data_IF_908642944154
#
_entry.id   IF_908642944154
#
_cell.length_a   1.000
_cell.length_b   1.000
_cell.length_c   1.000
_cell.angle_alpha   90.00
_cell.angle_beta   90.00
_cell.angle_gamma   90.00
#
_symmetry.space_group_name_H-M   'P 1'
#
loop_
_entity.id
_entity.type
_entity.pdbx_description
1 polymer ?
#
# COMPACT_ATOMS: atom_id res chain seq x y z
N UNK A 1 -10.14 0.11 -15.96
CA UNK A 1 -8.56 -0.18 -15.25
C UNK A 1 -8.36 0.60 -13.67
N UNK A 2 -8.07 1.68 -13.78
CA UNK A 2 -7.88 1.83 -12.57
C UNK A 2 -8.68 2.12 -11.31
N UNK A 3 -9.70 2.50 -11.24
CA UNK A 3 -10.49 2.38 -10.13
C UNK A 3 -11.26 0.90 -10.11
N UNK A 4 -11.05 0.02 -11.21
CA UNK A 4 -11.85 -0.69 -10.74
C UNK A 4 -10.87 -2.35 -10.39
N UNK A 5 -9.62 -1.63 -10.77
CA UNK A 5 -8.67 -2.91 -10.10
C UNK A 5 -7.62 -2.28 -9.80
N UNK A 6 -6.21 -1.48 -10.30
CA UNK A 6 -5.40 -1.07 -9.22
C UNK A 6 -5.72 -0.17 -7.90
N UNK A 7 -6.86 1.29 -7.96
CA UNK A 7 -7.28 1.33 -7.07
C UNK A 7 -8.57 0.68 -6.35
N UNK A 8 -8.97 -0.36 -6.85
CA UNK A 8 -9.87 -1.19 -6.03
C UNK A 8 -9.67 -1.29 -4.62
N UNK A 9 -10.93 -0.89 -3.84
CA UNK A 9 -11.14 -0.92 -2.21
C UNK A 9 -10.35 -1.97 -2.02
N UNK A 10 -10.90 -3.47 -2.20
CA UNK A 10 -9.86 -4.45 -1.60
C UNK A 10 -8.60 -4.74 -1.82
N UNK A 11 -8.09 -4.26 -2.82
CA UNK A 11 -6.72 -4.56 -3.13
C UNK A 11 -5.87 -3.24 -2.22
N UNK A 12 -6.02 -2.10 -2.19
CA UNK A 12 -5.67 -1.21 -1.10
C UNK A 12 -6.05 -2.09 0.21
N UNK A 13 -7.18 -2.31 0.82
CA UNK A 13 -6.88 -3.07 2.08
C UNK A 13 -5.75 -3.94 2.10
N UNK A 14 -5.52 -4.92 1.27
CA UNK A 14 -4.58 -6.27 1.37
C UNK A 14 -3.09 -5.60 1.34
N UNK A 15 -3.21 -4.64 0.15
CA UNK A 15 -2.40 -3.69 0.10
C UNK A 15 -0.98 -3.23 1.74
N UNK A 16 -2.42 -2.44 2.24
CA UNK A 16 -1.63 -1.95 3.38
C UNK A 16 -1.71 -2.65 4.22
N UNK A 17 -2.44 -3.84 4.44
CA UNK A 17 -1.80 -5.24 5.64
C UNK A 17 -0.90 -5.38 5.46
N UNK A 18 -0.51 -5.94 3.80
CA UNK A 18 1.08 -6.34 4.01
C UNK A 18 1.88 -5.16 4.38
N UNK A 19 1.99 -4.11 4.09
CA UNK A 19 2.84 -2.83 3.97
C UNK A 19 3.03 -2.66 5.89
N UNK A 20 1.78 -2.88 6.89
CA UNK A 20 1.54 -2.78 8.21
C UNK A 20 2.20 -3.81 9.06
N UNK A 21 2.40 -5.92 8.21
CA UNK A 21 2.93 -6.42 8.41
C UNK A 21 4.32 -6.33 8.81
N UNK A 22 4.82 -6.13 7.03
CA UNK A 22 6.16 -5.57 6.84
C UNK A 22 7.02 -4.27 7.89
N UNK A 23 5.94 -3.59 8.15
CA UNK A 23 6.81 -2.30 8.96
C UNK A 23 6.86 -3.23 10.50
N UNK A 24 5.93 -3.49 10.79
CA UNK A 24 5.89 -4.90 12.64
C UNK A 24 7.19 -5.18 12.45
N UNK A 25 7.15 -6.00 11.12
CA UNK A 25 8.34 -7.18 11.42
C UNK A 25 9.77 -6.23 11.26
N UNK A 26 10.13 -5.42 10.86
CA UNK A 26 11.17 -4.75 10.68
C UNK A 26 11.44 -3.73 11.70
N UNK A 27 10.49 -3.10 12.64
CA UNK A 27 10.43 -2.85 14.19
C UNK A 27 10.72 -3.92 15.16
N UNK A 28 10.69 -4.93 15.19
CA UNK A 28 10.82 -6.18 15.54
C UNK A 28 11.92 -6.49 15.48
N UNK A 29 12.77 -7.04 14.03
CA UNK A 29 14.18 -6.98 14.02
C UNK A 29 14.90 -5.99 14.30
N UNK A 30 14.26 -4.82 13.68
CA UNK A 30 15.61 -3.39 14.63
C UNK A 30 15.67 -3.82 16.15
N UNK A 31 15.05 -4.36 16.72
CA UNK A 31 15.04 -4.25 17.79
C UNK A 31 15.66 -5.46 18.64
N UNK A 32 16.47 -6.26 17.71
CA UNK A 32 17.25 -7.28 17.76
C UNK A 32 15.91 -8.94 17.96
N UNK A 33 15.02 -8.35 17.56
CA UNK A 33 13.71 -9.65 18.09
C UNK A 33 14.24 -10.63 16.73
N UNK A 34 14.02 -12.16 17.19
CA UNK A 34 14.40 -13.04 16.08
C UNK A 34 13.36 -13.08 15.57
N UNK A 35 12.78 -13.05 14.04
CA UNK A 35 11.58 -13.40 12.89
C UNK A 35 12.33 -14.29 12.26
N UNK A 36 11.48 -15.29 11.76
CA UNK A 36 11.74 -16.36 10.42
C UNK A 36 12.13 -15.68 9.56
N UNK A 37 12.89 -15.48 8.70
CA UNK A 37 12.72 -14.78 7.60
C UNK A 37 13.83 -15.59 6.80
N UNK A 38 13.90 -15.79 5.33
CA UNK A 38 15.12 -16.35 4.17
C UNK A 38 15.91 -15.35 4.57
N UNK A 39 17.08 -15.69 3.75
CA UNK A 39 18.16 -15.19 3.67
C UNK A 39 18.40 -13.75 2.89
N UNK A 40 17.52 -13.45 2.16
CA UNK A 40 17.21 -12.23 1.36
C UNK A 40 16.58 -11.06 2.07
N UNK A 41 15.16 -11.90 3.12
CA UNK A 41 14.37 -11.14 3.43
C UNK A 41 14.62 -10.34 4.91
N UNK A 42 15.89 -11.27 5.37
CA UNK A 42 16.58 -10.86 6.65
C UNK A 42 17.33 -9.79 6.29
N UNK A 43 18.13 -9.61 5.17
CA UNK A 43 19.20 -8.47 5.03
C UNK A 43 18.06 -7.19 4.85
N UNK A 44 16.57 -7.09 3.94
CA UNK A 44 16.26 -5.96 4.57
C UNK A 44 15.45 -5.97 5.70
N UNK A 45 14.87 -7.03 6.60
CA UNK A 45 14.23 -6.13 7.96
C UNK A 45 15.25 -6.07 9.06
N UNK A 46 16.38 -6.58 8.94
CA UNK A 46 17.43 -6.19 9.99
C UNK A 46 18.58 -5.09 9.72
N UNK A 47 18.46 -4.53 8.27
CA UNK A 47 18.98 -3.45 8.22
C UNK A 47 18.29 -2.47 7.65
N UNK A 48 18.99 -0.82 7.51
CA UNK A 48 18.43 0.10 7.09
C UNK A 48 19.19 0.54 5.45
N UNK A 49 18.35 0.11 4.37
CA UNK A 49 18.96 0.48 3.20
C UNK A 49 17.98 1.46 2.52
N UNK A 50 18.85 2.34 1.48
CA UNK A 50 18.28 3.58 0.77
C UNK A 50 19.06 3.79 -0.39
N UNK A 51 18.78 4.73 -1.49
CA UNK A 51 19.22 4.56 -2.24
C UNK A 51 20.39 4.68 -2.64
N UNK A 52 21.26 5.47 -2.02
CA UNK A 52 22.65 5.38 -2.04
C UNK A 52 23.37 3.87 -1.47
N UNK A 53 22.87 2.95 -0.71
CA UNK A 53 23.25 2.45 -0.23
C UNK A 53 22.95 0.91 -1.51
N UNK A 54 22.52 1.27 -2.43
CA UNK A 54 21.86 0.18 -3.29
C UNK A 54 22.78 0.44 -4.70
N UNK A 55 23.37 1.87 -4.40
CA UNK A 55 24.11 2.70 -5.64
C UNK A 55 25.60 2.22 -5.76
N UNK A 56 25.99 1.91 -4.03
CA UNK A 56 26.91 1.41 -3.96
C UNK A 56 27.13 0.19 -3.40
N UNK A 57 26.60 -0.67 -3.52
CA UNK A 57 26.89 -2.17 -3.29
C UNK A 57 26.35 -2.96 -4.41
N UNK A 58 26.64 -3.19 -5.05
CA UNK A 58 26.34 -4.57 -5.91
C UNK A 58 25.59 -5.60 -5.72
N UNK A 59 25.73 -5.81 -4.33
CA UNK A 59 25.62 -7.18 -3.55
C UNK A 59 24.43 -6.89 -3.53
N UNK A 60 23.85 -5.59 -2.98
CA UNK A 60 22.83 -5.41 -2.35
C UNK A 60 21.54 -5.68 -3.08
N UNK A 61 21.77 -4.98 -4.64
CA UNK A 61 20.94 -5.34 -5.45
C UNK A 61 20.51 -6.68 -5.92
N UNK A 62 21.73 -7.61 -5.81
CA UNK A 62 21.81 -9.29 -6.43
C UNK A 62 20.57 -9.58 -4.99
N UNK A 63 20.81 -9.45 -3.80
CA UNK A 63 19.81 -10.18 -2.68
C UNK A 63 18.66 -9.12 -2.55
N UNK A 64 18.30 -8.26 -3.47
CA UNK A 64 16.76 -8.00 -3.71
C UNK A 64 16.64 -8.87 -4.59
N UNK A 65 17.54 -9.03 -6.26
CA UNK A 65 16.78 -9.90 -7.18
C UNK A 65 16.23 -10.87 -6.90
N UNK A 66 16.60 -11.72 -5.33
CA UNK A 66 16.96 -12.61 -5.02
C UNK A 66 15.20 -12.82 -4.07
N UNK A 67 14.65 -11.89 -4.10
CA UNK A 67 13.76 -11.58 -3.60
C UNK A 67 12.03 -11.75 -4.48
N UNK A 68 11.33 -12.89 -3.62
CA UNK A 68 10.32 -13.08 -4.47
C UNK A 68 8.90 -13.14 -3.62
N UNK A 69 7.57 -13.48 -4.35
CA UNK A 69 6.35 -13.46 -3.27
C UNK A 69 6.33 -14.83 -2.22
N UNK A 70 7.07 -15.62 -2.35
CA UNK A 70 6.99 -16.83 -1.72
C UNK A 70 8.24 -16.40 -0.39
N UNK A 71 9.49 -15.45 -0.60
CA UNK A 71 10.12 -15.02 0.69
C UNK A 71 9.00 -14.36 2.00
N UNK A 72 8.07 -13.22 0.76
CA UNK A 72 7.36 -13.26 1.97
C UNK A 72 6.14 -13.73 2.50
N UNK A 73 5.83 -14.60 1.70
CA UNK A 73 4.37 -15.41 2.13
C UNK A 73 5.12 -16.36 3.14
N UNK A 74 5.90 -17.11 2.70
CA UNK A 74 6.66 -18.06 3.53
C UNK A 74 7.01 -17.18 5.31
N UNK A 75 7.53 -15.84 5.09
CA UNK A 75 7.28 -15.50 6.54
C UNK A 75 5.93 -15.00 7.43
N UNK A 76 5.52 -14.79 6.20
CA UNK A 76 3.91 -14.58 6.57
C UNK A 76 3.00 -15.82 7.76
N UNK A 77 3.34 -16.49 6.84
CA UNK A 77 2.77 -17.78 7.30
C UNK A 77 3.35 -18.40 8.53
N UNK A 78 4.76 -18.10 8.85
CA UNK A 78 5.17 -18.36 10.31
C UNK A 78 4.88 -17.30 11.06
N UNK A 79 4.96 -16.10 10.74
CA UNK A 79 5.01 -14.99 11.75
C UNK A 79 3.25 -14.81 12.64
N UNK A 80 2.19 -15.87 11.63
CA UNK A 80 0.90 -16.08 12.10
C UNK A 80 0.78 -16.35 13.67
N UNK A 81 1.68 -17.14 13.55
CA UNK A 81 1.68 -17.82 15.48
C UNK A 81 3.13 -17.40 16.05
N UNK A 82 3.26 -15.85 15.83
CA UNK A 82 4.35 -15.14 16.48
C UNK A 82 3.74 -14.66 17.65
N UNK A 83 5.16 -14.51 18.56
CA UNK A 83 4.62 -14.00 20.10
C UNK A 83 4.39 -12.42 19.93
N UNK A 84 4.63 -11.93 19.22
CA UNK A 84 4.35 -10.58 18.85
C UNK A 84 2.74 -10.47 18.46
N UNK A 85 1.44 -10.00 19.48
CA UNK A 85 0.55 -9.98 18.82
C UNK A 85 -0.15 -9.08 17.89
N UNK A 86 0.61 -7.75 17.42
CA UNK A 86 0.26 -7.38 16.00
C UNK A 86 0.50 -7.97 15.30
N UNK A 87 2.09 -8.72 14.93
CA UNK A 87 2.40 -9.18 14.08
C UNK A 87 1.55 -10.29 13.65
N UNK A 88 1.64 -11.06 14.20
CA UNK A 88 0.41 -12.54 14.84
C UNK A 88 -0.72 -12.10 14.17
N UNK A 89 -1.64 -11.01 14.57
CA UNK A 89 -2.39 -10.72 14.27
C UNK A 89 -3.05 -10.20 12.83
N UNK A 90 -1.89 -8.87 12.34
CA UNK A 90 -2.30 -8.74 11.07
C UNK A 90 -1.54 -10.09 9.72
N UNK A 91 -0.89 -10.70 10.33
CA UNK A 91 -0.21 -11.99 9.39
C UNK A 91 -1.62 -13.09 9.64
N UNK A 92 -2.24 -13.50 10.27
CA UNK A 92 -3.52 -14.24 10.26
C UNK A 92 -4.30 -13.67 9.79
N UNK A 93 -4.99 -12.01 9.75
CA UNK A 93 -5.91 -11.15 8.83
C UNK A 93 -5.24 -11.68 7.21
N UNK A 94 -3.78 -11.59 6.46
CA UNK A 94 -3.99 -11.75 5.39
C UNK A 94 -4.30 -13.29 5.01
N UNK A 95 -3.95 -14.40 5.62
CA UNK A 95 -3.64 -15.65 5.53
C UNK A 95 -5.30 -16.14 5.38
N UNK A 96 -6.06 -15.35 6.24
CA UNK A 96 -7.10 -16.29 6.41
C UNK A 96 -8.37 -14.66 5.84
N UNK A 97 -7.75 -14.19 4.80
CA UNK A 97 -8.45 -13.40 4.01
C UNK A 97 -9.27 -12.09 4.81
N UNK A 98 -9.34 -12.11 5.67
CA UNK A 98 -9.54 -11.16 7.27
C UNK A 98 -8.89 -9.96 6.80
N UNK A 99 -9.67 -8.86 5.37
CA UNK A 99 -8.79 -7.51 5.82
C UNK A 99 -9.85 -6.96 6.07
N UNK A 100 -8.93 -5.62 6.18
CA UNK A 100 -9.55 -4.38 7.13
C UNK A 100 -10.84 -3.87 5.97
N UNK A 101 -11.32 -3.76 6.67
CA UNK A 101 -13.11 -2.95 6.33
C UNK A 101 -12.15 -1.51 5.72
N UNK A 102 -12.73 -0.95 4.57
CA UNK A 102 -12.28 -0.11 3.84
C UNK A 102 -13.47 1.14 3.51
N UNK A 103 -13.28 2.33 3.56
CA UNK A 103 -14.28 3.04 3.70
C UNK A 103 -13.56 4.06 3.05
N UNK A 104 -14.54 4.78 1.44
CA UNK A 104 -13.50 5.51 0.44
C UNK A 104 -14.64 6.52 0.23
N UNK A 105 -14.47 7.65 0.40
CA UNK A 105 -14.83 8.96 -0.11
C UNK A 105 -14.29 10.22 -0.46
N UNK A 106 -14.61 11.54 -1.11
CA UNK A 106 -14.10 12.45 -1.33
C UNK A 106 -13.67 13.55 -0.54
N UNK A 107 -13.91 13.64 0.45
CA UNK A 107 -13.74 14.41 1.61
C UNK A 107 -12.48 13.75 2.55
N UNK A 108 -11.31 14.30 3.58
CA UNK A 108 -10.52 13.84 4.57
C UNK A 108 -11.86 13.08 5.44
N UNK A 109 -11.16 12.48 6.37
CA UNK A 109 -11.99 11.80 7.20
C UNK A 109 -11.97 12.61 8.91
N UNK A 110 -12.76 13.40 9.90
CA UNK A 110 -13.08 13.52 10.82
C UNK A 110 -11.72 12.63 11.85
N UNK A 111 -11.27 13.15 12.68
CA UNK A 111 -10.40 13.06 13.67
C UNK A 111 -11.90 12.32 14.43
N UNK A 112 -12.78 12.80 14.34
CA UNK A 112 -13.48 12.20 16.10
C UNK A 112 -13.92 11.20 15.71
N UNK A 113 -14.56 10.69 14.06
CA UNK A 113 -15.03 9.55 13.83
C UNK A 113 -13.79 8.70 13.65
N UNK A 114 -12.46 8.91 13.72
CA UNK A 114 -11.44 8.04 13.81
C UNK A 114 -11.22 7.73 15.04
N UNK A 115 -11.34 8.34 15.90
CA UNK A 115 -10.94 8.15 17.10
C UNK A 115 -12.03 7.27 17.94
N UNK A 116 -13.36 7.61 17.44
CA UNK A 116 -14.49 6.36 17.48
C UNK A 116 -14.25 5.26 17.31
N UNK A 117 -13.60 5.37 16.01
CA UNK A 117 -13.35 3.49 15.74
C UNK A 117 -12.64 2.93 16.30
N UNK A 118 -10.98 3.99 16.55
CA UNK A 118 -9.91 3.30 16.95
C UNK A 118 -10.31 2.93 18.74
N UNK A 119 -11.05 3.64 19.45
CA UNK A 119 -12.07 3.12 20.61
C UNK A 119 -12.36 1.79 20.56
N UNK A 120 -13.33 1.87 19.86
CA UNK A 120 -14.21 0.50 19.81
C UNK A 120 -12.96 -0.75 19.22
N UNK A 121 -11.89 -0.46 18.42
CA UNK A 121 -10.82 -1.33 18.02
C UNK A 121 -9.49 -2.00 19.28
N UNK A 122 -9.03 -1.24 19.68
CA UNK A 122 -8.17 -0.60 20.60
C UNK A 122 -9.26 -1.43 22.09
N UNK A 123 -10.64 -1.31 22.83
CA UNK A 123 -11.01 -2.43 23.23
C UNK A 123 -11.20 -3.53 23.04
N UNK A 124 -11.13 -3.51 22.21
CA UNK A 124 -11.84 -5.28 21.74
C UNK A 124 -10.53 -6.09 21.20
N UNK A 125 -9.14 -5.21 20.99
CA UNK A 125 -8.35 -6.00 20.66
C UNK A 125 -6.90 -5.92 22.00
N UNK A 126 -7.20 -5.49 22.77
CA UNK A 126 -6.20 -4.68 23.91
C UNK A 126 -4.86 -4.23 23.58
N UNK A 127 -5.28 -3.10 22.29
CA UNK A 127 -4.11 -1.82 22.13
C UNK A 127 -4.03 -0.95 23.00
N UNK A 128 -2.56 -0.67 22.72
CA UNK A 128 -2.21 0.68 23.34
C UNK A 128 -1.76 2.15 21.87
N UNK A 129 -1.86 3.24 22.41
CA UNK A 129 -1.97 3.89 21.39
C UNK A 129 -0.95 3.80 20.72
N UNK A 130 0.13 3.35 20.71
CA UNK A 130 0.86 3.54 19.42
C UNK A 130 1.05 1.78 18.67
N UNK A 131 0.09 0.90 18.92
CA UNK A 131 -0.07 -0.53 18.37
C UNK A 131 -1.77 0.58 17.46
N UNK A 132 -2.20 1.10 17.78
CA UNK A 132 -3.08 1.27 17.04
C UNK A 132 -3.37 1.86 15.67
N UNK A 133 -2.30 2.39 15.10
CA UNK A 133 -2.07 2.72 13.79
C UNK A 133 -2.00 1.91 12.48
N UNK A 134 -1.76 0.58 13.35
CA UNK A 134 -1.53 -0.66 12.63
C UNK A 134 -2.87 -1.30 12.44
N UNK A 135 -4.10 -0.80 12.84
CA UNK A 135 -5.38 -1.74 12.59
C UNK A 135 -6.37 -0.15 12.12
N UNK A 136 -5.93 0.57 12.83
CA UNK A 136 -6.69 1.89 12.13
C UNK A 136 -6.18 3.07 11.86
N UNK A 137 -6.31 3.54 10.18
CA UNK A 137 -5.23 4.18 9.85
C UNK A 137 -6.29 5.30 8.53
N UNK A 138 -6.29 6.07 8.31
CA UNK A 138 -6.27 6.98 6.98
C UNK A 138 -5.83 7.12 5.69
N UNK A 139 -5.97 7.47 4.71
CA UNK A 139 -5.02 7.61 3.89
C UNK A 139 -5.77 8.03 2.37
N UNK A 140 -5.07 8.44 1.42
CA UNK A 140 -5.60 9.16 0.37
C UNK A 140 -4.83 8.32 -1.00
N UNK A 141 -5.75 8.17 -2.00
CA UNK A 141 -5.14 7.81 -3.38
C UNK A 141 -5.56 8.50 -4.23
N UNK A 142 -4.45 9.03 -5.40
CA UNK A 142 -5.26 10.09 -6.73
C UNK A 142 -5.13 8.91 -7.48
N UNK A 143 -5.91 9.16 -8.75
CA UNK A 143 -5.67 8.74 -10.02
C UNK A 143 -5.64 10.05 -10.76
N UNK A 144 -4.66 9.49 -11.51
CA UNK A 144 -4.24 11.05 -13.01
C UNK A 144 -4.86 10.08 -14.35
N UNK A 145 -5.87 9.86 -14.98
CA UNK A 145 -5.83 9.43 -15.98
C UNK A 145 -5.65 9.24 -17.24
N UNK A 146 -4.88 11.02 -17.25
CA UNK A 146 -4.42 11.34 -18.24
C UNK A 146 -3.55 12.66 -17.98
N UNK A 147 -2.02 13.09 -17.88
CA UNK A 147 -1.53 14.10 -17.49
C UNK A 147 -1.08 14.65 -19.05
N UNK A 148 -1.78 15.76 -19.56
CA UNK A 148 -1.57 16.53 -20.22
C UNK A 148 -0.02 16.81 -20.69
N UNK A 149 0.79 17.07 -19.70
CA UNK A 149 2.18 17.30 -19.84
C UNK A 149 3.37 16.34 -19.86
N UNK A 150 2.72 15.05 -19.50
CA UNK A 150 3.68 14.12 -20.02
C UNK A 150 3.02 12.65 -20.83
N UNK A 151 1.52 12.89 -20.89
CA UNK A 151 1.07 11.42 -21.88
C UNK A 151 0.17 11.96 -23.20
N UNK A 152 1.60 12.91 -24.00
CA UNK A 152 0.53 13.78 -25.16
C UNK A 152 0.78 12.35 -26.20
N UNK A 153 -0.76 12.83 -26.67
CA UNK A 153 -0.81 11.44 -27.52
C UNK A 153 -1.51 12.36 -28.95
N UNK A 154 -0.19 12.41 -29.79
CA UNK A 154 -0.66 13.54 -31.52
C UNK A 154 -1.41 11.94 -31.86
N UNK A 155 -2.44 13.20 -33.08
CA UNK A 155 -2.45 12.30 -34.21
C UNK A 155 -2.20 12.80 -35.59
N UNK A 156 -1.45 11.98 -36.44
CA UNK A 156 -1.35 12.51 -37.52
C UNK A 156 -2.22 12.44 -38.48
N UNK A 157 -2.72 13.83 -39.54
CA UNK A 157 -4.12 13.75 -40.05
C UNK A 157 -3.09 13.76 -41.51
N UNK A 158 -4.28 12.76 -42.34
CA UNK A 158 -4.03 12.48 -44.24
C UNK A 158 -3.19 14.14 -44.69
N UNK A 159 -3.37 14.89 -43.96
CA UNK A 159 -2.85 16.69 -45.07
C UNK A 159 -1.43 16.14 -44.13
N UNK A 160 -0.83 15.35 -43.55
CA UNK A 160 0.27 15.55 -42.94
C UNK A 160 0.55 16.35 -41.46
N UNK A 161 -0.18 17.00 -41.10
CA UNK A 161 -0.74 17.84 -39.68
C UNK A 161 -0.94 16.47 -38.51
N UNK A 162 0.06 17.42 -37.85
CA UNK A 162 -0.20 16.76 -36.17
C UNK A 162 -1.29 17.42 -35.26
N UNK A 163 -2.05 17.12 -34.94
CA UNK A 163 -3.03 18.05 -33.49
C UNK A 163 -2.73 16.84 -32.50
N UNK A 164 -2.84 17.49 -31.37
CA UNK A 164 -2.72 16.79 -29.81
C UNK A 164 -4.08 15.80 -30.09
N UNK A 165 -4.47 15.22 -28.93
CA UNK A 165 -5.69 14.24 -29.23
C UNK A 165 -6.87 14.42 -28.92
N UNK A 166 -6.86 15.55 -27.82
CA UNK A 166 -7.94 16.77 -26.96
C UNK A 166 -8.28 17.50 -28.24
N UNK A 167 -7.18 17.95 -28.89
CA UNK A 167 -7.56 19.05 -30.22
C UNK A 167 -8.22 18.13 -31.41
N UNK A 168 -8.09 17.29 -31.70
CA UNK A 168 -8.50 16.26 -32.45
C UNK A 168 -9.78 15.57 -32.28
N UNK A 169 -9.92 15.29 -31.43
CA UNK A 169 -11.22 14.52 -30.39
C UNK A 169 -12.73 15.59 -30.36
N UNK A 170 -13.71 15.05 -30.95
CA UNK A 170 -14.78 15.72 -30.60
C UNK A 170 -15.91 14.92 -29.24
N UNK A 171 -15.13 14.34 -28.72
CA UNK A 171 -15.41 13.60 -27.30
C UNK A 171 -14.60 14.48 -25.75
N UNK A 172 -15.64 15.19 -25.37
CA UNK A 172 -16.12 15.36 -23.93
C UNK A 172 -15.14 14.98 -23.19
N UNK A 173 -14.50 13.84 -23.12
CA UNK A 173 -14.09 12.53 -22.16
C UNK A 173 -12.51 12.93 -21.78
N UNK A 174 -11.82 13.44 -23.05
CA UNK A 174 -10.17 13.56 -22.71
C UNK A 174 -10.22 14.86 -21.71
N UNK A 175 -10.97 15.66 -21.74
CA UNK A 175 -10.83 16.76 -20.61
C UNK A 175 -11.03 16.55 -19.40
N UNK A 176 -11.97 15.29 -18.88
CA UNK A 176 -12.59 14.98 -18.01
C UNK A 176 -11.84 13.70 -17.05
N UNK A 177 -10.68 13.34 -17.92
CA UNK A 177 -9.82 12.34 -17.52
C UNK A 177 -8.65 12.98 -17.42
N UNK A 178 -8.07 14.28 -17.30
CA UNK A 178 -6.66 14.81 -17.50
C UNK A 178 -6.88 15.56 -16.00
N UNK A 179 -8.31 15.76 -14.82
CA UNK A 179 -8.50 16.13 -13.82
C UNK A 179 -8.20 14.85 -12.52
N UNK A 180 -7.53 15.44 -12.39
CA UNK A 180 -7.20 13.98 -10.95
C UNK A 180 -8.24 13.81 -10.07
N UNK A 181 -8.46 12.93 -9.99
CA UNK A 181 -9.25 12.09 -8.90
C UNK A 181 -8.81 11.71 -7.63
N UNK A 182 -8.83 12.95 -6.61
CA UNK A 182 -8.50 12.36 -5.06
C UNK A 182 -9.51 11.72 -4.49
N UNK A 183 -9.47 10.03 -3.49
CA UNK A 183 -9.91 9.59 -2.54
C UNK A 183 -9.55 9.65 -1.45
N UNK A 184 -9.95 10.21 -0.28
CA UNK A 184 -9.57 9.25 0.97
C UNK A 184 -9.94 7.85 1.57
N UNK A 185 -9.19 7.22 1.82
CA UNK A 185 -9.52 5.91 2.30
C UNK A 185 -9.55 5.78 4.24
N UNK A 186 -10.43 5.05 4.92
CA UNK A 186 -9.81 4.86 6.34
C UNK A 186 -10.54 3.71 6.55
N UNK A 187 -9.10 2.20 6.43
CA UNK A 187 -9.19 1.27 6.93
C UNK A 187 -9.28 0.59 8.30
N UNK A 188 -9.80 0.03 8.78
CA UNK A 188 -9.76 -0.56 10.35
C UNK A 188 -10.42 -2.21 10.50
N UNK A 189 -10.26 -3.09 10.96
CA UNK A 189 -10.76 -4.40 11.25
C UNK A 189 -12.14 -4.35 11.33
N UNK A 190 -12.53 -5.43 10.56
CA UNK A 190 -14.01 -5.49 10.89
C UNK A 190 -14.70 -6.25 11.76
N UNK A 191 -15.43 -5.23 13.13
CA UNK A 191 -15.94 -4.91 13.95
C UNK A 191 -16.92 -6.45 14.26
#
# INVERSE_FOLDING_TARGET
>A
MYWQVYLHKTVLSAENLCVNILKRAKEIALTNGELFCTPALQEFLYHQHNLKSFKKNPTLLKTFADLDDYDIMASVKVWKTHSDKILSTLCKMLIDRNLYKIILQKKKFDVTEIDKIAAKISKKYKLTAKEIPYFVFQGSIINNAYNPKMDIINILLKNGKMLDIKEAADTFNISALATPVKKWFLCFPKY
#
